data_IF_980309132352
#
_entry.id   IF_980309132352
#
_cell.length_a   1.000
_cell.length_b   1.000
_cell.length_c   1.000
_cell.angle_alpha   90.00
_cell.angle_beta   90.00
_cell.angle_gamma   90.00
#
_symmetry.space_group_name_H-M   'P 1'
#
loop_
_entity.id
_entity.type
_entity.pdbx_description
1 polymer ?
#
# COMPACT_ATOMS: atom_id res chain seq x y z
N UNK A 1 -14.37 -11.77 7.63
CA UNK A 1 -12.87 -12.40 8.03
C UNK A 1 -12.06 -10.94 7.56
N UNK A 2 -12.68 -9.64 6.02
CA UNK A 2 -11.95 -8.77 5.56
C UNK A 2 -12.13 -7.66 6.88
N UNK A 3 -13.09 -7.65 7.64
CA UNK A 3 -13.17 -6.40 8.73
C UNK A 3 -12.32 -6.95 9.61
N UNK A 4 -11.96 -7.97 10.42
CA UNK A 4 -11.35 -9.18 11.78
C UNK A 4 -9.87 -8.38 11.12
N UNK A 5 -9.15 -8.14 9.78
CA UNK A 5 -8.11 -8.44 9.51
C UNK A 5 -7.63 -6.63 8.98
N UNK A 6 -8.74 -6.16 9.41
CA UNK A 6 -8.65 -4.90 8.57
C UNK A 6 -8.38 -3.83 10.47
N UNK A 7 -8.79 -4.31 11.48
CA UNK A 7 -8.66 -4.13 13.14
C UNK A 7 -6.99 -3.86 13.09
N UNK A 8 -6.12 -4.47 12.73
CA UNK A 8 -4.80 -4.93 13.16
C UNK A 8 -4.03 -3.73 12.29
N UNK A 9 -3.77 -3.10 10.96
CA UNK A 9 -3.67 -2.35 10.33
C UNK A 9 -4.11 -0.74 10.72
N UNK A 10 -5.25 -0.50 11.31
CA UNK A 10 -5.99 0.73 11.64
C UNK A 10 -5.39 0.77 13.13
N UNK A 11 -5.24 -0.20 14.05
CA UNK A 11 -4.86 0.27 15.08
C UNK A 11 -3.22 0.55 15.02
N UNK A 12 -2.52 -0.16 13.97
CA UNK A 12 -1.07 0.55 13.95
C UNK A 12 -1.04 1.75 13.32
N UNK A 13 -1.47 2.81 12.96
CA UNK A 13 -2.06 3.95 12.33
C UNK A 13 -1.84 4.66 13.71
N UNK A 14 -2.18 4.69 14.56
CA UNK A 14 -2.73 5.18 15.40
C UNK A 14 -1.74 5.11 16.92
N UNK A 15 -1.55 3.80 17.07
CA UNK A 15 -0.18 3.18 18.14
C UNK A 15 0.66 3.74 18.14
N UNK A 16 1.20 3.89 16.90
CA UNK A 16 2.71 3.86 16.16
C UNK A 16 3.47 5.52 16.37
N UNK A 17 2.21 6.29 15.90
CA UNK A 17 2.40 7.66 16.36
C UNK A 17 2.22 8.64 18.00
N UNK A 18 1.70 7.57 18.47
CA UNK A 18 1.24 7.67 20.13
C UNK A 18 2.56 7.31 20.73
N UNK A 19 2.85 5.87 20.29
CA UNK A 19 3.82 5.20 21.02
C UNK A 19 5.13 5.99 21.14
N UNK A 20 5.60 6.75 19.69
CA UNK A 20 6.74 7.37 19.30
C UNK A 20 6.67 8.93 19.74
N UNK A 21 5.84 9.52 19.79
CA UNK A 21 6.02 10.86 20.77
C UNK A 21 5.46 10.92 21.52
N UNK A 22 4.90 9.81 23.04
CA UNK A 22 5.11 9.82 23.93
C UNK A 22 6.70 9.15 24.54
N UNK A 23 7.23 8.36 23.81
CA UNK A 23 8.16 7.98 24.20
C UNK A 23 9.98 8.60 23.53
N UNK A 24 9.80 9.15 22.27
CA UNK A 24 11.37 9.93 21.81
C UNK A 24 10.58 11.27 21.28
N UNK A 25 9.32 11.59 21.97
CA UNK A 25 9.64 13.26 21.63
C UNK A 25 8.99 13.87 20.04
N UNK A 26 8.82 14.87 20.07
CA UNK A 26 7.67 15.49 18.75
C UNK A 26 9.06 15.55 17.72
N UNK A 27 10.45 15.60 17.65
CA UNK A 27 11.34 15.68 16.80
C UNK A 27 11.46 14.25 16.17
N UNK A 28 11.50 13.34 17.24
CA UNK A 28 11.38 11.70 16.57
C UNK A 28 10.41 11.76 15.92
N UNK A 29 8.48 12.15 16.40
CA UNK A 29 7.42 11.82 15.39
C UNK A 29 8.10 12.44 13.68
N UNK A 30 8.62 14.07 13.69
CA UNK A 30 8.87 14.55 12.70
C UNK A 30 9.90 13.52 11.41
N UNK A 31 10.85 12.69 11.83
CA UNK A 31 11.31 12.07 11.07
C UNK A 31 10.61 10.72 11.17
N UNK A 32 9.98 9.69 12.01
CA UNK A 32 8.80 8.97 11.58
C UNK A 32 8.08 9.17 9.93
N UNK A 33 7.54 10.24 10.49
CA UNK A 33 6.71 10.96 9.09
C UNK A 33 7.74 10.95 7.76
N UNK A 34 8.69 11.73 7.89
CA UNK A 34 8.84 11.80 6.57
C UNK A 34 9.80 10.02 6.09
N UNK A 35 10.41 9.63 7.13
CA UNK A 35 10.49 8.35 6.53
C UNK A 35 9.10 7.44 6.00
N UNK A 36 7.99 7.68 6.54
CA UNK A 36 6.72 6.79 6.24
C UNK A 36 6.00 7.35 4.65
N UNK A 37 6.46 8.60 4.66
CA UNK A 37 6.18 9.43 3.38
C UNK A 37 7.00 9.29 2.00
N UNK A 38 8.22 9.34 2.22
CA UNK A 38 8.91 8.57 1.52
C UNK A 38 8.74 7.02 1.02
N UNK A 39 8.68 6.08 1.80
CA UNK A 39 8.62 4.83 1.63
C UNK A 39 7.33 4.59 0.72
N UNK A 40 6.07 5.08 1.62
CA UNK A 40 4.94 5.11 1.18
C UNK A 40 4.73 5.70 -0.17
N UNK A 41 5.44 6.64 -0.84
CA UNK A 41 5.18 7.02 -1.96
C UNK A 41 5.86 6.06 -3.13
N UNK A 42 6.83 6.08 -2.73
CA UNK A 42 7.74 4.72 -3.94
C UNK A 42 7.06 3.25 -3.64
N UNK A 43 6.14 2.92 -2.71
CA UNK A 43 5.75 1.76 -2.45
C UNK A 43 4.48 1.24 -3.26
N UNK A 44 3.53 2.48 -2.56
CA UNK A 44 2.07 2.76 -3.39
C UNK A 44 2.26 2.72 -4.61
N UNK A 45 3.35 3.52 -5.49
CA UNK A 45 3.20 3.60 -6.76
C UNK A 45 3.87 2.12 -7.59
N UNK A 46 5.07 1.61 -7.31
CA UNK A 46 5.34 0.28 -7.28
C UNK A 46 3.99 -0.88 -7.76
N UNK A 47 2.98 -0.77 -6.16
CA UNK A 47 2.39 -1.79 -6.15
C UNK A 47 1.34 -1.51 -7.57
N UNK A 48 0.44 -0.58 -7.46
CA UNK A 48 -0.33 0.24 -8.73
C UNK A 48 0.35 -0.08 -9.89
N UNK A 49 1.01 0.47 -10.29
CA UNK A 49 1.91 -0.10 -11.74
C UNK A 49 2.21 -1.12 -12.01
N UNK A 50 2.96 -2.24 -11.24
CA UNK A 50 3.66 -3.47 -11.59
C UNK A 50 1.81 -4.70 -11.28
N UNK A 51 0.55 -4.24 -10.60
CA UNK A 51 -0.28 -4.69 -10.69
C UNK A 51 -1.23 -4.42 -11.89
N UNK A 52 -1.45 -3.06 -12.09
CA UNK A 52 -1.65 -2.41 -13.64
C UNK A 52 -1.38 -3.37 -14.72
N UNK A 53 0.02 -3.62 -14.78
CA UNK A 53 0.60 -4.21 -15.94
C UNK A 53 0.56 -5.61 -15.78
N UNK A 54 0.52 -6.30 -14.82
CA UNK A 54 0.08 -7.78 -14.96
C UNK A 54 -0.78 -8.06 -15.49
N UNK A 55 -2.17 -7.12 -15.23
CA UNK A 55 -3.88 -6.96 -15.66
C UNK A 55 -3.66 -6.86 -17.18
N UNK A 56 -2.97 -5.74 -17.36
CA UNK A 56 -2.74 -5.38 -18.67
C UNK A 56 -2.19 -6.67 -20.03
N UNK A 57 -0.94 -7.20 -19.48
CA UNK A 57 -0.36 -8.28 -19.98
C UNK A 57 -1.66 -9.37 -19.72
N UNK A 58 -2.26 -10.03 -18.80
CA UNK A 58 -3.38 -10.90 -19.30
C UNK A 58 -3.97 -10.34 -20.29
N UNK A 59 -4.54 -9.07 -20.28
CA UNK A 59 -5.64 -8.84 -21.27
C UNK A 59 -4.83 -8.25 -22.72
N UNK A 60 -3.83 -8.06 -22.90
CA UNK A 60 -3.23 -8.78 -24.24
C UNK A 60 -3.26 -9.79 -25.14
N UNK A 61 -3.23 -11.29 -24.33
CA UNK A 61 -3.30 -11.89 -24.27
C UNK A 61 -4.92 -12.68 -24.84
N UNK A 62 -6.02 -11.89 -24.17
CA UNK A 62 -6.97 -12.45 -24.11
C UNK A 62 -7.34 -11.76 -25.67
N UNK A 63 -7.01 -10.43 -25.81
CA UNK A 63 -7.79 -9.85 -26.67
C UNK A 63 -6.98 -10.29 -28.34
N UNK A 64 -6.33 -11.39 -28.23
CA UNK A 64 -5.51 -11.75 -29.04
C UNK A 64 -4.35 -11.00 -30.20
N UNK A 65 -3.72 -9.60 -29.19
CA UNK A 65 -2.63 -9.03 -29.83
C UNK A 65 -1.18 -9.68 -29.50
N UNK A 66 -0.88 -10.20 -29.01
CA UNK A 66 0.13 -10.65 -27.92
C UNK A 66 0.23 -12.55 -27.94
N UNK A 67 -0.73 -12.95 -28.16
CA UNK A 67 -1.39 -14.09 -28.17
C UNK A 67 -2.37 -14.93 -28.72
N UNK A 68 -2.57 -16.33 -28.30
CA UNK A 68 -3.99 -16.83 -28.29
C UNK A 68 -4.40 -17.18 -26.65
N UNK A 69 -5.48 -17.00 -26.79
CA UNK A 69 -6.30 -17.37 -24.95
C UNK A 69 -6.08 -19.09 -25.00
N UNK A 70 -5.68 -19.36 -23.38
CA UNK A 70 -5.39 -20.73 -23.67
C UNK A 70 -3.94 -21.28 -24.24
N UNK A 71 -2.88 -20.44 -24.51
CA UNK A 71 -1.55 -20.84 -24.97
C UNK A 71 -1.25 -20.88 -23.38
N UNK A 72 0.13 -21.28 -23.40
CA UNK A 72 0.99 -21.58 -21.87
C UNK A 72 1.27 -19.72 -21.77
N UNK A 73 1.49 -19.46 -22.23
CA UNK A 73 1.55 -17.67 -22.03
C UNK A 73 0.05 -16.94 -21.67
N UNK A 74 -0.70 -17.46 -22.36
CA UNK A 74 -1.94 -17.06 -21.49
C UNK A 74 -1.78 -17.16 -19.82
N UNK A 75 -1.60 -18.52 -19.76
CA UNK A 75 -1.48 -18.92 -18.46
C UNK A 75 -0.73 -18.85 -17.15
N UNK A 76 0.82 -18.31 -17.69
CA UNK A 76 1.20 -17.67 -17.37
C UNK A 76 1.30 -16.36 -16.76
N UNK A 77 0.40 -15.73 -17.95
CA UNK A 77 0.12 -13.89 -17.66
C UNK A 77 -1.37 -13.97 -16.83
N UNK A 78 -1.88 -14.80 -16.62
CA UNK A 78 -3.09 -15.26 -15.61
C UNK A 78 -2.47 -15.46 -14.01
N UNK A 79 -1.63 -16.53 -13.98
CA UNK A 79 -0.91 -16.43 -12.40
C UNK A 79 -0.02 -14.56 -12.27
N UNK A 80 0.22 -14.13 -13.34
CA UNK A 80 1.24 -13.13 -12.94
C UNK A 80 -0.32 -11.67 -12.54
N UNK A 81 -1.55 -11.69 -13.23
CA UNK A 81 -2.28 -10.57 -12.64
C UNK A 81 -3.16 -11.29 -11.28
N UNK A 82 -2.80 -12.82 -10.73
CA UNK A 82 -3.22 -13.16 -9.72
C UNK A 82 -2.60 -12.87 -8.39
N UNK A 83 -1.18 -12.55 -8.74
CA UNK A 83 -0.06 -12.15 -8.06
C UNK A 83 -0.40 -10.75 -8.09
N UNK A 84 -0.48 -9.83 -8.96
CA UNK A 84 -0.78 -8.85 -9.21
C UNK A 84 -2.21 -8.25 -8.46
N UNK A 85 -2.76 -8.42 -8.18
CA UNK A 85 -4.40 -8.14 -7.68
C UNK A 85 -3.90 -7.49 -6.02
N UNK A 86 -4.06 -8.53 -5.02
CA UNK A 86 -3.58 -7.62 -3.90
C UNK A 86 -2.78 -6.67 -3.92
N UNK A 87 -1.69 -6.54 -4.93
CA UNK A 87 -1.10 -5.50 -4.96
C UNK A 87 -1.96 -4.07 -5.50
N UNK A 88 -2.52 -3.97 -6.13
CA UNK A 88 -3.42 -2.75 -7.21
C UNK A 88 -4.34 -2.56 -6.59
N UNK A 89 -5.25 -3.89 -5.91
CA UNK A 89 -6.40 -3.12 -5.07
C UNK A 89 -6.71 -3.23 -3.89
N UNK A 90 -5.21 -3.79 -2.89
CA UNK A 90 -5.19 -3.79 -1.52
C UNK A 90 -4.24 -3.28 -1.16
N UNK A 91 -2.71 -3.08 -1.21
CA UNK A 91 -2.04 -2.73 -0.93
C UNK A 91 -1.10 -2.01 -1.54
N UNK A 92 -1.34 -1.02 -2.57
CA UNK A 92 -1.04 -0.16 -3.17
C UNK A 92 -2.00 1.11 -2.45
N UNK A 93 -3.37 1.08 -2.58
CA UNK A 93 -4.18 2.09 -2.03
C UNK A 93 -4.06 2.35 -0.69
N UNK A 94 -4.04 0.96 0.25
CA UNK A 94 -4.31 1.02 1.45
C UNK A 94 -2.85 1.55 2.27
N UNK A 95 -1.45 2.02 1.48
CA UNK A 95 -0.09 2.21 1.97
C UNK A 95 -0.42 3.99 1.89
N UNK A 96 -1.02 4.72 0.65
CA UNK A 96 -1.02 5.93 0.55
C UNK A 96 -2.31 6.31 1.60
N UNK A 97 -2.84 5.28 2.31
CA UNK A 97 -3.96 6.16 3.33
C UNK A 97 -3.64 5.92 3.95
N UNK A 98 -2.82 5.08 4.06
CA UNK A 98 -1.97 4.26 5.77
C UNK A 98 -1.10 6.02 6.34
N UNK A 99 -0.71 6.38 5.26
CA UNK A 99 0.85 7.33 5.33
C UNK A 99 0.01 8.43 5.43
N UNK A 100 -1.34 8.85 4.99
CA UNK A 100 -2.32 10.34 5.23
C UNK A 100 -2.53 9.94 6.51
N UNK A 101 -3.04 8.98 7.04
CA UNK A 101 -3.73 8.73 8.55
C UNK A 101 -2.81 9.02 9.63
N UNK A 102 -2.01 8.40 9.51
CA UNK A 102 -0.25 8.50 10.67
C UNK A 102 -0.05 9.92 10.90
N UNK A 103 -0.10 10.44 9.33
CA UNK A 103 0.05 11.79 9.09
C UNK A 103 -1.04 12.51 9.94
N UNK A 104 -1.97 12.15 10.02
CA UNK A 104 -2.93 12.99 10.84
C UNK A 104 -3.24 12.90 12.29
N UNK A 105 -2.83 11.64 12.57
CA UNK A 105 -2.83 10.91 13.83
C UNK A 105 -1.95 11.97 14.72
N UNK A 106 -0.30 11.67 13.82
CA UNK A 106 0.78 12.69 14.27
C UNK A 106 0.56 14.11 14.20
N UNK A 107 -0.47 14.85 13.80
CA UNK A 107 -0.29 16.72 13.81
C UNK A 107 -1.57 16.63 15.14
N UNK A 108 -2.52 15.57 15.45
CA UNK A 108 -3.26 16.17 16.26
C UNK A 108 -2.53 15.84 17.64
N UNK A 109 -1.45 15.08 17.92
CA UNK A 109 -0.87 14.76 19.02
C UNK A 109 -0.10 15.73 18.92
N UNK A 110 0.64 16.32 18.33
CA UNK A 110 1.32 17.55 18.29
C UNK A 110 1.20 18.80 19.64
N UNK A 111 0.04 19.03 19.88
CA UNK A 111 -0.81 20.25 20.81
C UNK A 111 -0.31 19.51 22.19
N UNK A 112 -0.05 17.84 22.76
CA UNK A 112 -0.22 16.92 23.91
C UNK A 112 1.25 17.39 23.89
N UNK A 113 2.14 17.22 23.03
CA UNK A 113 3.52 16.62 23.39
C UNK A 113 4.67 18.15 23.29
N UNK A 114 4.37 19.33 22.91
CA UNK A 114 4.54 20.51 23.14
C UNK A 114 4.09 21.45 24.43
#
# INVERSE_FOLDING_TARGET
FALKQMVLPGLLVIAVPVLVGFLFGPVSLGMLLVGATASSAMLGFFFNNTGALLDNAKKLHETGLCGMKGSESHNASVVGDTVGDPLKDVAGPSVLIFMKLLGMTALLLLPALL
#
